data_IF_629986832762
#
_entry.id   IF_629986832762
#
_cell.length_a   1.000
_cell.length_b   1.000
_cell.length_c   1.000
_cell.angle_alpha   90.00
_cell.angle_beta   90.00
_cell.angle_gamma   90.00
#
_symmetry.space_group_name_H-M   'P 1'
#
loop_
_entity.id
_entity.type
_entity.pdbx_description
1 polymer ?
#
# COMPACT_ATOMS: atom_id res chain seq x y z
N UNK A 1 16.67 -48.63 -31.09
CA UNK A 1 16.18 -47.81 -29.83
C UNK A 1 16.95 -46.67 -29.48
N UNK A 2 16.46 -45.66 -30.13
CA UNK A 2 17.16 -44.50 -29.52
C UNK A 2 16.99 -44.04 -28.07
N UNK A 3 17.96 -44.03 -26.84
CA UNK A 3 17.87 -43.51 -25.79
C UNK A 3 17.54 -41.93 -25.75
N UNK A 4 16.62 -42.11 -25.83
CA UNK A 4 16.23 -40.47 -25.62
C UNK A 4 16.32 -40.49 -24.14
N UNK A 5 17.42 -39.72 -23.35
CA UNK A 5 17.37 -39.49 -21.74
C UNK A 5 15.91 -38.99 -21.52
N UNK A 6 14.76 -39.66 -20.92
CA UNK A 6 13.29 -38.36 -20.50
C UNK A 6 14.16 -37.31 -20.08
N UNK A 7 13.76 -36.05 -20.96
CA UNK A 7 14.09 -34.76 -20.22
C UNK A 7 13.73 -34.60 -18.86
N UNK A 8 15.16 -34.34 -17.82
CA UNK A 8 14.16 -33.57 -16.58
C UNK A 8 14.39 -32.68 -16.50
N UNK A 9 12.50 -32.63 -15.75
CA UNK A 9 12.43 -30.92 -15.97
C UNK A 9 13.57 -30.30 -14.83
N UNK A 10 13.80 -30.87 -13.70
CA UNK A 10 15.28 -30.61 -12.95
C UNK A 10 16.67 -30.21 -14.06
N UNK A 11 16.81 -30.54 -15.00
CA UNK A 11 18.06 -29.90 -16.07
C UNK A 11 17.83 -29.08 -17.20
N UNK A 12 16.05 -28.21 -16.78
CA UNK A 12 15.88 -26.93 -17.02
C UNK A 12 17.03 -25.81 -16.75
N UNK A 13 17.46 -24.80 -17.88
CA UNK A 13 18.57 -23.80 -17.87
C UNK A 13 17.37 -22.86 -16.83
N UNK A 14 18.03 -22.64 -15.56
CA UNK A 14 18.04 -21.25 -14.45
C UNK A 14 16.88 -20.36 -14.80
N UNK A 15 16.96 -19.84 -16.44
CA UNK A 15 16.31 -18.65 -16.88
C UNK A 15 14.88 -19.16 -17.29
N UNK A 16 14.73 -20.23 -17.36
CA UNK A 16 13.38 -21.08 -17.99
C UNK A 16 12.19 -21.34 -16.51
N UNK A 17 13.38 -21.96 -15.21
CA UNK A 17 12.81 -22.15 -14.05
C UNK A 17 12.66 -20.73 -13.24
N UNK A 18 13.54 -19.17 -13.55
CA UNK A 18 12.43 -17.84 -12.96
C UNK A 18 11.20 -17.94 -14.08
N UNK A 19 11.79 -17.80 -15.15
CA UNK A 19 10.16 -17.65 -15.68
C UNK A 19 9.62 -18.36 -15.25
N UNK A 20 9.10 -18.97 -15.56
CA UNK A 20 8.26 -20.96 -14.68
C UNK A 20 7.77 -19.73 -13.41
N UNK A 21 8.65 -19.20 -12.25
CA UNK A 21 8.31 -18.94 -11.25
C UNK A 21 7.52 -17.88 -10.78
N UNK A 22 7.62 -16.81 -12.09
CA UNK A 22 7.10 -15.56 -12.11
C UNK A 22 5.13 -15.99 -12.81
N UNK A 23 5.00 -17.06 -12.83
CA UNK A 23 3.49 -17.43 -13.04
C UNK A 23 2.97 -18.10 -11.51
N UNK A 24 3.66 -18.30 -10.76
CA UNK A 24 3.51 -19.24 -9.22
C UNK A 24 3.51 -18.03 -7.99
N UNK A 25 2.15 -17.67 -7.21
CA UNK A 25 2.67 -17.34 -6.10
C UNK A 25 3.62 -18.41 -5.10
N UNK A 26 4.14 -17.21 -4.31
CA UNK A 26 5.34 -18.18 -3.28
C UNK A 26 5.01 -19.46 -2.84
N UNK A 27 3.77 -19.57 -2.26
CA UNK A 27 3.09 -20.57 -1.85
C UNK A 27 3.08 -21.84 -2.23
N UNK A 28 2.87 -21.65 -3.68
CA UNK A 28 2.85 -22.98 -4.66
C UNK A 28 4.02 -23.15 -4.89
N UNK A 29 4.92 -22.08 -5.32
CA UNK A 29 6.21 -22.11 -5.31
C UNK A 29 7.38 -22.92 -4.75
N UNK A 30 6.45 -22.64 -3.01
CA UNK A 30 7.48 -23.30 -2.04
C UNK A 30 7.35 -24.73 -1.92
N UNK A 31 5.64 -24.68 -2.26
CA UNK A 31 4.52 -25.94 -1.66
C UNK A 31 5.20 -26.96 -3.21
N UNK A 32 5.39 -26.93 -4.42
CA UNK A 32 5.71 -27.85 -5.19
C UNK A 32 7.42 -27.92 -5.66
N UNK A 33 8.15 -27.02 -5.42
CA UNK A 33 9.34 -26.86 -5.65
C UNK A 33 10.55 -27.25 -4.89
N UNK A 34 10.34 -26.43 -3.70
CA UNK A 34 10.98 -27.12 -2.46
C UNK A 34 11.08 -27.77 -2.02
N UNK A 35 12.63 -28.53 -1.45
CA UNK A 35 13.37 -29.51 -1.09
C UNK A 35 13.54 -30.93 -2.91
N UNK A 36 12.94 -30.13 -4.01
CA UNK A 36 13.28 -31.17 -5.04
C UNK A 36 14.87 -31.55 -5.42
N UNK A 37 16.08 -30.64 -5.29
CA UNK A 37 17.44 -30.51 -5.51
C UNK A 37 17.95 -29.13 -4.98
N UNK A 38 19.36 -29.06 -4.98
CA UNK A 38 20.24 -28.17 -3.98
C UNK A 38 19.82 -27.19 -4.83
N UNK A 39 19.95 -27.26 -6.43
CA UNK A 39 20.19 -26.03 -6.84
C UNK A 39 18.52 -24.89 -7.21
N UNK A 40 17.62 -25.82 -7.38
CA UNK A 40 15.92 -25.52 -7.23
C UNK A 40 16.03 -24.35 -6.39
N UNK A 41 16.04 -25.09 -4.47
CA UNK A 41 16.30 -24.39 -3.65
C UNK A 41 16.80 -23.11 -3.77
N UNK A 42 17.86 -23.36 -3.93
CA UNK A 42 18.68 -21.65 -4.74
C UNK A 42 18.11 -20.63 -5.25
N UNK A 43 17.50 -21.36 -6.07
CA UNK A 43 16.91 -20.80 -7.37
C UNK A 43 15.66 -19.78 -6.35
N UNK A 44 14.89 -20.53 -5.63
CA UNK A 44 13.47 -20.11 -5.18
C UNK A 44 14.38 -19.22 -4.05
N UNK A 45 15.06 -19.55 -3.07
CA UNK A 45 15.69 -18.84 -2.21
C UNK A 45 15.93 -17.39 -2.64
N UNK A 46 16.48 -16.99 -3.98
CA UNK A 46 16.83 -15.89 -4.76
C UNK A 46 15.72 -14.71 -5.04
N UNK A 47 14.34 -15.36 -5.13
CA UNK A 47 12.95 -14.61 -5.79
C UNK A 47 12.81 -13.32 -4.37
N UNK A 48 12.95 -12.24 -4.49
CA UNK A 48 12.75 -11.06 -3.88
C UNK A 48 11.68 -10.57 -3.95
N UNK A 49 10.27 -11.12 -4.35
CA UNK A 49 9.17 -11.18 -4.34
C UNK A 49 8.35 -11.98 -3.78
N UNK A 50 7.73 -11.45 -2.47
CA UNK A 50 6.63 -12.42 -1.79
C UNK A 50 5.13 -11.62 -2.11
N UNK A 51 4.69 -12.84 -2.67
CA UNK A 51 3.04 -12.18 -3.08
C UNK A 51 2.32 -13.30 -2.30
N UNK A 52 1.59 -13.17 -1.45
CA UNK A 52 0.14 -14.19 -0.80
C UNK A 52 -1.43 -13.91 -1.17
N UNK A 53 -1.92 -14.54 -1.58
CA UNK A 53 -3.41 -14.58 -1.63
C UNK A 53 -4.48 -15.73 -1.20
N UNK A 54 -5.19 -14.30 -0.21
CA UNK A 54 -5.71 -15.11 0.64
C UNK A 54 -7.74 -14.64 0.41
N UNK A 55 -7.99 -15.84 0.43
CA UNK A 55 -9.82 -15.78 -0.40
C UNK A 55 -10.67 -16.74 0.37
N UNK A 56 -11.73 -16.08 0.67
CA UNK A 56 -12.87 -16.93 1.35
C UNK A 56 -12.96 -18.66 0.96
N UNK A 57 -12.74 -18.71 -0.73
CA UNK A 57 -12.70 -19.97 -1.25
C UNK A 57 -11.61 -20.70 -1.24
N UNK A 58 -10.34 -20.28 -0.63
CA UNK A 58 -9.01 -20.93 -0.11
C UNK A 58 -8.75 -20.55 0.70
N UNK A 59 -8.86 -21.71 2.06
CA UNK A 59 -8.41 -21.36 3.39
C UNK A 59 -7.21 -21.95 3.81
N UNK A 60 -6.35 -20.43 3.19
CA UNK A 60 -5.36 -20.38 3.41
C UNK A 60 -4.54 -19.79 5.01
N UNK A 61 -5.36 -19.87 6.07
CA UNK A 61 -5.05 -20.08 7.47
C UNK A 61 -3.54 -20.80 7.91
N UNK A 62 -3.90 -21.97 7.81
CA UNK A 62 -3.11 -22.78 7.89
C UNK A 62 -1.50 -22.67 6.71
N UNK A 63 -1.53 -21.97 6.04
CA UNK A 63 -0.77 -21.61 4.86
C UNK A 63 -0.25 -20.50 5.20
N UNK A 64 -0.53 -19.52 5.51
CA UNK A 64 -0.19 -18.10 5.91
C UNK A 64 0.69 -18.51 7.41
N UNK A 65 0.09 -19.71 8.08
CA UNK A 65 0.83 -19.73 9.36
C UNK A 65 2.06 -20.50 9.20
N UNK A 66 2.17 -21.84 8.15
CA UNK A 66 3.14 -22.41 7.87
C UNK A 66 4.50 -21.62 7.01
N UNK A 67 3.89 -20.13 5.90
CA UNK A 67 4.56 -19.17 5.47
C UNK A 67 5.13 -18.83 6.31
N UNK A 68 5.20 -18.65 7.93
CA UNK A 68 6.17 -17.83 8.76
C UNK A 68 6.82 -17.94 9.97
N UNK A 69 5.85 -19.49 9.99
CA UNK A 69 6.15 -20.58 11.28
C UNK A 69 7.57 -21.42 10.51
N UNK A 70 6.90 -21.88 9.54
CA UNK A 70 8.04 -23.17 9.34
C UNK A 70 9.12 -22.34 7.92
N UNK A 71 9.04 -20.94 7.55
CA UNK A 71 10.01 -20.23 6.70
C UNK A 71 11.19 -19.85 7.57
N UNK A 72 12.26 -20.29 6.90
CA UNK A 72 13.53 -19.21 7.47
C UNK A 72 13.59 -18.11 7.25
N UNK A 73 13.51 -17.33 8.78
CA UNK A 73 12.79 -16.01 8.83
C UNK A 73 14.03 -15.04 7.91
N UNK A 74 15.61 -16.24 8.16
CA UNK A 74 16.97 -15.39 7.10
C UNK A 74 16.17 -15.03 5.24
N UNK A 75 14.83 -15.81 5.03
CA UNK A 75 14.57 -15.63 3.52
C UNK A 75 13.69 -14.12 3.69
N UNK A 76 12.93 -13.64 4.58
CA UNK A 76 12.69 -12.35 4.51
C UNK A 76 13.79 -10.88 4.61
N UNK A 77 14.71 -11.44 5.03
CA UNK A 77 15.90 -10.15 4.94
C UNK A 77 15.77 -9.67 3.48
N UNK A 78 15.60 -10.21 2.73
CA UNK A 78 15.65 -10.28 1.29
C UNK A 78 15.12 -9.79 0.13
N UNK A 79 13.57 -10.19 0.89
CA UNK A 79 12.36 -9.86 0.68
C UNK A 79 12.49 -7.83 0.20
N UNK A 80 12.43 -7.62 -1.14
CA UNK A 80 12.12 -6.64 -1.57
C UNK A 80 10.57 -5.85 -1.87
N UNK A 81 9.88 -6.99 -2.65
CA UNK A 81 8.41 -6.76 -2.97
C UNK A 81 7.17 -7.92 -1.59
N UNK A 82 6.66 -6.88 -1.21
CA UNK A 82 5.43 -7.94 -0.62
C UNK A 82 4.49 -7.43 -1.30
N UNK A 83 3.66 -8.10 -1.05
CA UNK A 83 1.77 -8.19 -1.97
C UNK A 83 1.42 -9.31 -0.68
N UNK A 84 0.54 -9.11 -0.40
CA UNK A 84 -0.54 -9.50 0.64
C UNK A 84 -2.06 -8.87 -0.05
N UNK A 85 -3.18 -10.04 -0.71
CA UNK A 85 -4.24 -9.68 -0.61
C UNK A 85 -5.78 -10.61 -0.18
N UNK A 86 -6.39 -10.28 0.74
CA UNK A 86 -7.07 -10.90 1.61
C UNK A 86 -8.77 -10.43 1.18
N UNK A 87 -9.38 -11.59 1.48
CA UNK A 87 -10.66 -11.30 1.32
C UNK A 87 -11.65 -12.06 2.21
N UNK A 88 -10.81 -12.21 3.73
CA UNK A 88 -11.37 -12.68 4.74
C UNK A 88 -11.84 -11.65 6.11
N UNK A 89 -12.71 -12.60 7.15
CA UNK A 89 -13.10 -11.49 7.82
C UNK A 89 -12.45 -11.76 9.08
N UNK A 90 -11.53 -12.96 9.39
CA UNK A 90 -10.63 -13.40 10.72
C UNK A 90 -9.56 -12.61 10.96
N UNK A 91 -9.12 -12.74 12.33
CA UNK A 91 -7.62 -12.35 12.90
C UNK A 91 -6.56 -12.09 12.48
N UNK A 92 -6.45 -12.99 10.88
CA UNK A 92 -5.15 -12.63 10.22
C UNK A 92 -4.32 -11.68 9.91
N UNK A 93 -5.13 -10.37 9.76
CA UNK A 93 -4.08 -9.39 9.01
C UNK A 93 -3.01 -8.66 10.57
N UNK A 94 -3.17 -9.14 11.34
CA UNK A 94 -2.65 -8.83 13.32
C UNK A 94 -1.31 -9.93 13.04
N UNK A 95 -1.32 -11.04 12.31
CA UNK A 95 -0.57 -11.61 12.89
C UNK A 95 0.54 -11.47 11.78
N UNK A 96 0.21 -11.50 10.42
CA UNK A 96 1.35 -11.15 9.07
C UNK A 96 1.64 -10.06 9.79
N UNK A 97 0.87 -9.01 10.20
CA UNK A 97 1.57 -7.34 10.63
C UNK A 97 2.59 -7.64 11.52
N UNK A 98 2.96 -8.58 12.27
CA UNK A 98 3.70 -8.72 13.22
C UNK A 98 5.06 -9.01 12.53
N UNK A 99 5.09 -9.55 11.41
CA UNK A 99 6.11 -10.07 10.75
C UNK A 99 6.83 -9.10 9.65
N UNK A 100 6.04 -7.66 9.46
CA UNK A 100 6.54 -6.53 8.80
C UNK A 100 7.65 -6.08 9.20
N UNK A 101 7.82 -6.65 10.55
CA UNK A 101 9.64 -6.17 10.86
C UNK A 101 10.61 -6.76 10.31
N UNK A 102 10.09 -8.15 10.08
CA UNK A 102 11.11 -8.98 9.37
C UNK A 102 11.69 -8.69 7.58
N UNK A 103 11.34 -7.13 7.12
CA UNK A 103 11.20 -7.13 5.91
C UNK A 103 11.89 -5.24 6.12
N UNK A 104 13.83 -5.68 5.84
CA UNK A 104 14.22 -4.58 6.43
C UNK A 104 14.84 -3.43 5.20
N UNK A 105 14.72 -4.35 3.47
CA UNK A 105 15.06 -4.25 2.46
C UNK A 105 13.94 -4.15 1.64
N UNK A 106 12.88 -3.89 2.34
CA UNK A 106 11.51 -3.89 1.73
C UNK A 106 11.56 -2.59 0.66
N UNK A 107 10.84 -2.97 -0.32
CA UNK A 107 10.90 -1.38 -1.57
C UNK A 107 10.18 -1.11 -1.80
N UNK A 108 8.80 -2.54 -1.58
CA UNK A 108 7.18 -2.21 -2.43
C UNK A 108 6.53 -2.73 -0.97
N UNK A 109 5.36 -2.22 -0.82
CA UNK A 109 4.13 -2.93 -0.45
C UNK A 109 3.14 -2.82 -0.22
N UNK A 110 1.99 -3.98 -0.33
CA UNK A 110 1.20 -3.47 -1.39
C UNK A 110 0.08 -4.60 -0.40
N UNK A 111 -1.02 -4.03 0.49
CA UNK A 111 -1.59 -4.80 1.17
C UNK A 111 -3.01 -4.35 0.83
N UNK A 112 -3.92 -5.55 -0.42
CA UNK A 112 -5.46 -5.07 -0.36
C UNK A 112 -5.88 -5.98 0.09
N UNK A 113 -7.17 -5.86 1.01
CA UNK A 113 -8.12 -5.70 2.09
C UNK A 113 -9.11 -5.37 2.44
N UNK A 114 -10.27 -6.67 2.05
CA UNK A 114 -11.44 -6.12 1.92
C UNK A 114 -11.91 -7.71 2.72
N UNK A 115 -12.26 -6.86 3.92
CA UNK A 115 -12.64 -7.71 4.98
C UNK A 115 -13.96 -6.79 5.61
N UNK A 116 -15.09 -7.76 6.11
CA UNK A 116 -16.15 -7.00 7.02
C UNK A 116 -16.40 -6.88 8.25
N UNK A 117 -14.82 -7.18 9.13
CA UNK A 117 -14.89 -7.18 10.53
C UNK A 117 -13.70 -5.58 10.90
N UNK A 118 -14.50 -4.83 10.71
CA UNK A 118 -13.96 -3.80 10.37
C UNK A 118 -12.74 -2.98 11.35
N UNK A 119 -13.50 -2.73 12.73
CA UNK A 119 -13.17 -1.59 14.12
C UNK A 119 -11.87 -1.71 14.57
N UNK A 120 -11.57 -2.81 14.54
CA UNK A 120 -10.44 -3.58 15.39
C UNK A 120 -8.49 -3.54 14.94
N UNK A 121 -9.08 -4.18 14.07
CA UNK A 121 -8.02 -5.40 13.23
C UNK A 121 -7.50 -3.63 12.12
N UNK A 122 -8.32 -3.14 11.05
CA UNK A 122 -7.32 -1.87 10.59
C UNK A 122 -6.85 -0.84 10.75
N UNK A 123 -7.20 -0.86 12.29
CA UNK A 123 -6.16 0.44 12.54
C UNK A 123 -4.78 0.13 13.46
N UNK A 124 -4.96 -1.19 14.10
CA UNK A 124 -3.23 -1.81 14.42
C UNK A 124 -2.88 -1.91 13.27
N UNK A 125 -3.27 -2.77 12.37
CA UNK A 125 -2.62 -2.95 10.90
C UNK A 125 -2.04 -1.25 10.07
N UNK A 126 -2.55 -0.49 10.12
CA UNK A 126 -2.56 0.98 9.89
C UNK A 126 -1.27 1.68 10.64
N UNK A 127 -1.36 1.51 12.14
CA UNK A 127 -0.42 1.88 13.16
C UNK A 127 0.30 0.76 13.04
N UNK A 128 0.51 -0.44 12.71
CA UNK A 128 2.10 -1.10 12.51
C UNK A 128 2.60 -0.62 11.49
N UNK A 129 1.75 -0.44 10.26
CA UNK A 129 2.45 -0.08 8.80
C UNK A 129 3.41 1.04 9.18
N UNK A 130 2.62 2.10 9.60
CA UNK A 130 3.25 3.55 9.60
C UNK A 130 4.08 3.96 10.72
N UNK A 131 4.32 2.65 11.69
CA UNK A 131 5.25 2.37 13.11
C UNK A 131 6.40 1.81 12.29
N UNK A 132 6.44 1.34 11.32
CA UNK A 132 7.72 0.85 10.82
C UNK A 132 8.65 1.59 10.13
N UNK A 133 10.01 0.92 10.39
CA UNK A 133 11.22 1.93 10.13
C UNK A 133 11.64 1.12 8.71
N UNK A 134 11.17 1.41 7.41
CA UNK A 134 11.34 1.13 6.14
C UNK A 134 12.08 1.52 5.26
N UNK A 135 13.62 2.30 5.63
CA UNK A 135 14.12 2.88 5.18
C UNK A 135 14.20 3.21 3.19
N UNK A 136 14.15 2.09 2.83
CA UNK A 136 13.74 1.69 1.52
C UNK A 136 12.90 1.69 0.76
N UNK A 137 11.66 1.64 1.37
CA UNK A 137 10.33 1.96 0.78
C UNK A 137 10.31 2.57 0.17
N UNK A 138 9.81 2.61 -1.07
CA UNK A 138 9.33 3.91 -2.15
C UNK A 138 8.10 3.57 -2.87
N UNK A 139 7.38 2.33 -2.73
CA UNK A 139 6.01 2.03 -3.06
C UNK A 139 4.98 1.79 -1.79
N UNK A 140 4.28 2.18 -1.42
CA UNK A 140 3.46 1.84 -0.57
C UNK A 140 1.68 2.32 -1.30
N UNK A 141 0.88 0.95 -1.28
CA UNK A 141 0.17 0.57 -1.91
C UNK A 141 -1.22 -0.19 -0.52
N UNK A 142 -2.17 0.82 -0.07
CA UNK A 142 -3.11 -0.10 1.22
C UNK A 142 -4.50 0.09 0.43
N UNK A 143 -5.17 -0.55 -0.99
CA UNK A 143 -6.24 -0.85 -1.34
C UNK A 143 -7.02 -1.30 -0.64
N UNK A 144 -8.60 -1.05 -0.85
CA UNK A 144 -9.36 -2.19 0.06
C UNK A 144 -10.34 -1.61 0.80
N UNK A 145 -11.50 -2.60 1.07
CA UNK A 145 -12.90 -1.86 2.03
C UNK A 145 -12.19 -1.97 3.38
N UNK A 146 -11.37 -2.16 3.94
CA UNK A 146 -10.81 -2.40 5.56
C UNK A 146 -10.02 -0.93 5.66
N UNK A 147 -9.31 -0.33 4.49
CA UNK A 147 -8.75 0.61 4.24
C UNK A 147 -9.91 2.19 4.36
N UNK A 148 -11.01 1.76 4.02
CA UNK A 148 -12.21 2.95 3.73
C UNK A 148 -12.91 3.51 5.04
N UNK A 149 -12.53 3.37 6.21
CA UNK A 149 -13.24 3.95 7.53
C UNK A 149 -12.03 4.22 7.83
N UNK A 150 -12.64 5.32 8.72
CA UNK A 150 -11.54 6.20 9.53
C UNK A 150 -11.03 5.11 10.85
N UNK A 151 -9.66 5.26 10.84
CA UNK A 151 -9.12 4.91 11.94
C UNK A 151 -9.10 6.19 13.03
N UNK A 152 -9.81 5.80 14.42
CA UNK A 152 -8.91 6.29 15.65
C UNK A 152 -7.77 6.44 15.90
N UNK A 153 -6.58 6.64 15.17
CA UNK A 153 -5.30 6.54 15.06
C UNK A 153 -5.18 7.98 15.98
N UNK A 154 -5.21 7.82 17.53
CA UNK A 154 -5.11 8.62 18.56
C UNK A 154 -4.53 9.94 17.96
N UNK A 155 -4.15 11.29 17.82
CA UNK A 155 -3.90 12.52 17.46
C UNK A 155 -2.23 11.87 17.92
N UNK A 156 -1.27 10.76 18.49
CA UNK A 156 -0.26 11.28 18.95
C UNK A 156 0.64 10.56 17.84
N UNK A 157 1.07 11.58 17.24
CA UNK A 157 2.49 11.75 16.23
C UNK A 157 3.10 10.21 15.75
N UNK A 158 2.21 10.07 14.58
CA UNK A 158 2.97 8.86 14.17
C UNK A 158 4.24 9.23 13.62
N UNK A 159 5.60 8.46 14.21
CA UNK A 159 6.85 7.99 13.76
C UNK A 159 7.18 7.41 12.45
N UNK A 160 6.70 7.52 11.66
CA UNK A 160 6.85 7.26 10.51
C UNK A 160 8.42 7.64 9.72
N UNK A 161 9.30 6.81 9.00
CA UNK A 161 10.36 7.09 8.66
C UNK A 161 10.16 6.29 7.08
N UNK A 162 9.88 6.99 6.12
CA UNK A 162 10.03 6.60 5.12
C UNK A 162 10.46 7.55 3.87
N UNK A 163 11.71 7.74 4.30
CA UNK A 163 12.69 8.62 3.49
C UNK A 163 12.69 8.83 1.76
N UNK A 164 12.39 7.28 1.22
CA UNK A 164 12.60 7.04 0.14
C UNK A 164 11.41 6.61 -0.46
N UNK A 165 10.45 7.14 -0.11
CA UNK A 165 8.67 7.17 -0.09
C UNK A 165 8.50 8.04 -1.88
N UNK A 166 8.36 6.94 -2.65
CA UNK A 166 7.81 7.89 -4.35
C UNK A 166 6.61 7.62 -4.44
N UNK A 167 5.87 6.71 -4.22
CA UNK A 167 4.37 6.77 -4.01
C UNK A 167 3.87 5.90 -3.24
N UNK A 168 3.09 6.87 -2.93
CA UNK A 168 1.91 6.37 -1.88
C UNK A 168 0.11 6.26 -2.30
N UNK A 169 -0.64 5.17 -2.12
CA UNK A 169 -1.71 5.07 -1.79
C UNK A 169 -2.54 4.63 -0.92
N UNK A 170 -3.22 5.46 -0.05
CA UNK A 170 -4.25 4.61 1.11
C UNK A 170 -5.32 5.32 0.66
N UNK A 171 -6.54 4.31 1.13
CA UNK A 171 -7.97 5.18 0.73
C UNK A 171 -8.30 5.89 2.30
N UNK A 172 -8.18 6.01 3.17
CA UNK A 172 -8.38 6.76 4.09
C UNK A 172 -7.56 6.68 5.06
N UNK A 173 -7.13 7.99 5.30
CA UNK A 173 -6.21 8.46 5.90
C UNK A 173 -6.21 10.03 6.97
N UNK A 174 -5.68 10.06 8.77
CA UNK A 174 -6.19 11.33 9.06
C UNK A 174 -5.14 12.58 8.09
N UNK A 175 -6.06 13.55 8.35
CA UNK A 175 -5.88 14.78 7.62
C UNK A 175 -4.44 15.13 8.23
N UNK A 176 -3.78 14.82 9.56
CA UNK A 176 -2.60 15.36 9.52
C UNK A 176 -1.56 14.49 9.73
N UNK A 177 -2.07 13.03 9.60
CA UNK A 177 -0.87 12.16 9.04
C UNK A 177 -0.73 12.43 7.63
N UNK A 178 -2.03 12.64 6.61
CA UNK A 178 -1.30 12.99 5.51
C UNK A 178 -0.61 14.43 5.10
N UNK A 179 -0.58 15.27 6.29
CA UNK A 179 -0.15 16.25 5.68
C UNK A 179 1.47 16.05 6.11
N UNK A 180 1.90 15.08 7.15
CA UNK A 180 3.03 15.39 7.35
C UNK A 180 3.55 14.12 6.68
N UNK A 181 3.17 13.49 5.80
CA UNK A 181 3.81 12.72 4.54
C UNK A 181 4.37 13.45 3.39
N UNK A 182 3.52 14.60 3.14
CA UNK A 182 3.96 15.38 2.54
C UNK A 182 4.87 16.75 3.05
N UNK A 183 5.10 16.29 3.67
CA UNK A 183 6.41 17.19 4.35
C UNK A 183 7.72 16.46 4.20
N UNK A 184 7.23 15.11 5.17
CA UNK A 184 8.93 14.35 5.29
C UNK A 184 9.63 14.06 4.51
N UNK A 185 8.63 13.38 3.21
CA UNK A 185 8.45 12.19 2.38
C UNK A 185 9.00 13.11 0.97
N UNK A 186 10.26 13.73 0.77
CA UNK A 186 11.12 14.57 -0.27
C UNK A 186 11.09 14.34 -1.71
N UNK A 187 10.58 13.02 -1.49
CA UNK A 187 10.84 12.12 -3.00
C UNK A 187 9.66 11.86 -3.47
N UNK A 188 8.35 12.36 -3.19
CA UNK A 188 7.26 11.59 -3.21
C UNK A 188 6.74 12.17 -4.60
N UNK A 189 6.38 11.11 -5.16
CA UNK A 189 5.91 11.90 -6.78
C UNK A 189 4.56 11.53 -7.00
N UNK A 190 4.05 10.51 -6.40
CA UNK A 190 2.55 9.95 -6.32
C UNK A 190 2.05 10.27 -5.08
N UNK A 191 0.56 10.68 -4.97
CA UNK A 191 -0.01 10.36 -3.66
C UNK A 191 -1.42 9.92 -3.91
N UNK A 192 -1.86 9.56 -3.36
CA UNK A 192 -3.60 9.56 -3.22
C UNK A 192 -3.97 9.25 -1.90
N UNK A 193 -5.28 9.79 -0.77
CA UNK A 193 -5.50 9.77 -0.06
C UNK A 193 -6.84 10.64 0.07
N UNK A 194 -7.64 9.92 0.69
CA UNK A 194 -8.99 10.13 1.47
C UNK A 194 -8.94 10.87 2.42
N UNK A 195 -8.75 12.14 2.95
CA UNK A 195 -8.77 12.81 3.89
C UNK A 195 -9.67 12.38 4.93
N UNK A 196 -10.22 12.18 6.62
CA UNK A 196 -11.27 12.48 7.08
C UNK A 196 -9.98 13.43 8.44
N UNK A 197 -11.07 13.50 9.21
CA UNK A 197 -10.68 14.25 11.12
C UNK A 197 -10.31 15.93 10.55
N UNK A 198 -10.83 16.42 9.25
CA UNK A 198 -9.97 17.88 9.02
C UNK A 198 -10.26 18.82 10.51
N UNK A 199 -9.59 19.63 10.61
CA UNK A 199 -9.49 20.61 11.35
C UNK A 199 -10.75 21.62 11.52
N UNK A 200 -11.89 21.44 11.97
CA UNK A 200 -12.75 22.54 12.23
C UNK A 200 -12.69 24.07 12.22
N UNK A 201 -11.35 24.34 12.57
CA UNK A 201 -10.99 26.00 12.70
C UNK A 201 -10.04 25.94 11.20
N UNK A 202 -9.73 27.17 11.06
CA UNK A 202 -9.10 27.76 9.86
C UNK A 202 -7.74 27.72 10.26
N UNK A 203 -7.42 26.82 11.64
CA UNK A 203 -5.97 27.29 11.97
C UNK A 203 -4.81 25.54 11.12
N UNK A 204 -5.64 24.46 11.18
CA UNK A 204 -5.21 23.28 10.74
C UNK A 204 -4.42 22.85 9.35
N UNK A 205 -4.78 24.17 8.38
CA UNK A 205 -4.17 23.86 7.04
C UNK A 205 -2.43 24.69 6.89
N UNK A 206 -1.25 24.01 6.78
CA UNK A 206 0.11 24.46 7.35
C UNK A 206 0.58 25.66 6.44
N UNK A 207 0.42 26.15 7.00
CA UNK A 207 0.62 27.56 6.14
C UNK A 207 2.43 27.92 5.25
N UNK A 208 2.99 26.74 5.74
CA UNK A 208 4.34 26.47 5.52
C UNK A 208 4.36 25.45 3.92
N UNK A 209 4.87 25.89 2.94
CA UNK A 209 5.07 25.00 2.09
C UNK A 209 4.94 23.92 2.30
N UNK A 210 4.47 22.12 1.78
CA UNK A 210 4.97 20.73 2.46
C UNK A 210 6.01 20.57 1.35
N UNK A 211 7.17 20.14 2.11
CA UNK A 211 8.63 19.43 0.74
C UNK A 211 7.89 18.86 0.05
N UNK A 212 7.40 17.84 0.07
CA UNK A 212 6.91 16.72 -1.14
C UNK A 212 6.16 17.31 -2.25
N UNK A 213 5.55 18.36 -2.28
CA UNK A 213 4.26 19.53 -3.07
C UNK A 213 5.15 19.77 -4.48
N UNK A 214 6.50 20.33 -4.35
CA UNK A 214 6.55 21.01 -5.83
C UNK A 214 7.03 19.65 -6.60
N UNK A 215 7.61 18.37 -5.89
CA UNK A 215 7.81 17.13 -6.65
C UNK A 215 6.74 16.61 -7.37
N UNK A 216 5.50 16.58 -6.47
CA UNK A 216 4.88 15.73 -7.14
C UNK A 216 3.73 16.07 -8.72
N UNK A 217 3.70 14.77 -8.94
CA UNK A 217 3.13 14.52 -10.55
C UNK A 217 1.75 14.10 -10.52
N UNK A 218 1.02 13.06 -9.59
CA UNK A 218 -0.02 12.87 -9.19
C UNK A 218 -0.18 13.02 -8.30
N UNK A 219 -1.59 13.26 -8.27
CA UNK A 219 -2.09 14.04 -7.02
C UNK A 219 -3.54 12.91 -6.92
N UNK A 220 -4.12 12.28 -6.09
CA UNK A 220 -5.43 12.21 -6.10
C UNK A 220 -5.91 11.89 -4.60
N UNK A 221 -7.23 12.56 -4.66
CA UNK A 221 -8.17 12.94 -3.35
C UNK A 221 -9.71 12.42 -3.98
N UNK A 222 -10.29 12.31 -2.30
CA UNK A 222 -11.44 11.76 -2.39
C UNK A 222 -12.65 12.21 -2.26
N UNK A 223 -13.85 12.14 -2.13
CA UNK A 223 -14.87 13.22 -2.13
C UNK A 223 -15.45 13.53 -0.55
N UNK A 224 -14.95 12.50 -0.06
CA UNK A 224 -15.15 13.12 1.86
C UNK A 224 -13.98 14.28 1.91
N UNK A 225 -13.12 14.33 1.24
CA UNK A 225 -12.01 15.99 0.87
C UNK A 225 -12.82 17.01 0.74
N UNK A 226 -13.94 16.62 0.41
CA UNK A 226 -15.18 17.95 -0.57
C UNK A 226 -16.15 18.33 0.24
N UNK A 227 -16.72 17.88 1.43
CA UNK A 227 -17.93 17.66 2.23
C UNK A 227 -18.33 19.05 2.47
N UNK A 228 -16.95 19.81 3.11
CA UNK A 228 -17.27 21.28 3.57
C UNK A 228 -16.75 22.77 2.17
N UNK A 229 -17.33 22.77 1.72
CA UNK A 229 -17.05 23.70 0.57
C UNK A 229 -15.82 24.68 0.80
N UNK A 230 -15.74 25.39 1.63
CA UNK A 230 -14.80 26.32 2.46
C UNK A 230 -13.67 25.86 2.66
N UNK A 231 -13.39 25.06 3.59
CA UNK A 231 -12.62 24.02 3.87
C UNK A 231 -11.80 23.13 2.33
N UNK A 232 -11.85 22.88 1.62
CA UNK A 232 -11.94 22.35 0.53
C UNK A 232 -11.48 23.24 -0.86
N UNK A 233 -12.61 23.94 -1.04
CA UNK A 233 -11.50 25.24 -1.78
C UNK A 233 -10.65 25.59 -0.98
N UNK A 234 -9.87 26.21 -0.13
CA UNK A 234 -8.77 26.22 0.70
C UNK A 234 -7.83 25.32 0.46
N UNK A 235 -8.14 23.91 0.53
CA UNK A 235 -7.27 22.91 0.61
C UNK A 235 -6.45 23.01 -1.05
N UNK A 236 -7.49 23.15 -2.26
CA UNK A 236 -7.01 23.61 -3.79
C UNK A 236 -6.24 24.27 -3.81
N UNK A 237 -6.92 25.85 -3.40
CA UNK A 237 -6.09 27.31 -3.31
C UNK A 237 -4.58 27.27 -2.89
N UNK A 238 -4.56 26.20 -2.33
CA UNK A 238 -3.08 26.10 -1.26
C UNK A 238 -2.72 25.13 -1.78
N UNK A 239 -2.75 23.40 -2.58
CA UNK A 239 -2.23 22.80 -2.92
C UNK A 239 -1.58 23.12 -4.36
N UNK A 240 -2.55 23.25 -5.38
CA UNK A 240 -2.43 23.45 -6.44
C UNK A 240 -1.24 24.29 -7.12
N UNK A 241 -1.07 25.47 -6.44
CA UNK A 241 -0.08 26.58 -6.84
C UNK A 241 1.38 26.25 -6.50
N UNK A 242 1.50 24.93 -5.58
CA UNK A 242 2.56 24.34 -4.93
C UNK A 242 3.15 23.53 -5.62
N UNK A 243 1.84 22.72 -6.35
CA UNK A 243 2.37 21.44 -7.25
C UNK A 243 2.88 21.86 -8.43
N UNK A 244 3.65 22.87 -8.92
CA UNK A 244 3.88 23.20 -10.62
C UNK A 244 4.49 22.06 -11.00
N UNK A 245 5.14 20.82 -11.04
CA UNK A 245 5.39 19.47 -11.84
C UNK A 245 3.99 18.53 -11.87
N UNK A 246 2.60 19.08 -11.29
CA UNK A 246 1.27 18.14 -11.65
C UNK A 246 0.65 17.99 -12.79
N UNK A 247 0.94 16.63 -13.29
CA UNK A 247 0.30 15.80 -14.72
C UNK A 247 -0.74 15.50 -14.41
N UNK A 248 -1.57 14.77 -13.36
CA UNK A 248 -2.30 13.81 -13.03
C UNK A 248 -3.02 14.58 -11.98
N UNK A 249 -4.42 14.92 -11.76
CA UNK A 249 -4.99 15.04 -10.48
C UNK A 249 -6.41 13.84 -10.87
N UNK A 250 -6.34 12.89 -9.77
CA UNK A 250 -7.84 11.90 -9.83
C UNK A 250 -8.48 12.47 -8.91
N UNK A 251 -9.67 12.58 -8.84
CA UNK A 251 -10.51 13.01 -8.06
C UNK A 251 -11.70 12.14 -7.74
N UNK A 252 -11.30 11.04 -6.95
CA UNK A 252 -12.49 10.71 -6.24
C UNK A 252 -13.75 10.30 -6.02
N UNK A 253 -14.80 10.25 -6.68
CA UNK A 253 -16.91 10.38 -6.10
C UNK A 253 -16.83 9.20 -5.77
N UNK A 254 -17.51 8.91 -4.70
CA UNK A 254 -18.37 7.72 -4.37
C UNK A 254 -20.19 7.96 -4.37
N UNK A 255 -20.40 7.93 -5.46
CA UNK A 255 -21.93 8.31 -5.64
C UNK A 255 -23.17 7.34 -5.14
N UNK A 256 -23.07 6.95 -3.98
CA UNK A 256 -23.28 6.18 -3.13
C UNK A 256 -23.94 6.71 -1.96
N UNK A 257 -23.77 8.10 -1.47
CA UNK A 257 -24.44 8.65 -0.25
C UNK A 257 -25.01 9.95 -0.82
N UNK A 258 -26.48 9.62 -0.83
CA UNK A 258 -27.64 10.65 -1.18
C UNK A 258 -27.71 12.07 -0.30
N UNK A 259 -26.84 11.85 0.52
CA UNK A 259 -26.69 13.28 1.87
C UNK A 259 -25.52 14.05 1.56
N UNK A 260 -24.68 13.73 0.32
CA UNK A 260 -23.43 14.35 -0.22
C UNK A 260 -24.25 15.25 -1.74
N UNK A 261 -24.19 16.63 -1.14
CA UNK A 261 -24.80 17.64 -2.50
C UNK A 261 -23.86 17.52 -3.45
N UNK A 262 -23.98 16.98 -4.55
CA UNK A 262 -23.05 17.03 -5.62
C UNK A 262 -22.67 18.01 -6.22
N UNK A 263 -23.68 19.09 -6.10
CA UNK A 263 -23.68 20.13 -6.80
C UNK A 263 -22.43 20.73 -6.29
N UNK A 264 -22.15 20.74 -4.92
CA UNK A 264 -21.13 20.97 -4.41
C UNK A 264 -19.58 21.03 -4.92
N UNK A 265 -19.68 19.88 -5.25
CA UNK A 265 -18.34 18.94 -5.75
C UNK A 265 -18.20 19.43 -6.76
N UNK A 266 -18.84 20.05 -7.75
CA UNK A 266 -18.15 20.34 -9.39
C UNK A 266 -18.22 21.84 -9.24
N UNK A 267 -17.86 22.62 -8.62
CA UNK A 267 -17.94 24.50 -9.01
C UNK A 267 -17.24 24.50 -10.05
N UNK A 268 -17.78 25.02 -10.62
CA UNK A 268 -16.98 25.36 -11.93
C UNK A 268 -15.12 26.29 -11.84
N UNK A 269 -15.22 26.80 -11.05
CA UNK A 269 -14.47 27.46 -10.25
C UNK A 269 -13.30 27.20 -10.29
N UNK A 270 -13.46 25.46 -9.52
CA UNK A 270 -12.31 24.32 -9.37
C UNK A 270 -11.60 24.39 -10.45
N UNK A 271 -11.93 23.95 -11.77
CA UNK A 271 -11.44 23.66 -12.80
C UNK A 271 -10.22 25.05 -13.00
N UNK A 272 -10.47 26.14 -12.88
CA UNK A 272 -9.40 27.40 -13.31
C UNK A 272 -8.46 27.14 -12.34
N UNK A 273 -8.25 26.81 -10.83
CA UNK A 273 -7.69 26.43 -10.29
C UNK A 273 -6.52 24.96 -10.66
N UNK A 274 -7.07 24.39 -11.66
CA UNK A 274 -6.56 23.00 -12.14
C UNK A 274 -5.80 23.24 -13.75
N UNK A 275 -6.82 23.90 -14.34
CA UNK A 275 -6.33 24.34 -15.26
C UNK A 275 -4.84 25.61 -15.35
N UNK A 276 -5.04 26.24 -14.65
CA UNK A 276 -3.68 27.47 -14.40
C UNK A 276 -2.46 26.63 -14.22
#
# INVERSE_FOLDING_TARGET
MSNRNPSCIEDLANELWLEMFDYLDWINLYSAFYGINKRINQLLMNIRTLSIYSSYLINYLNTLYLCFTEFPTEKFQYIQHFQLIYDYPYNEPLDIAKYFRSFPSLISLIIDANSDDYDRYTNQLITIIFHQHCPFLQYLHLPGHTFDKPSPIYEHICTFYFPSLVHIHVNKLPFYMGMQLLDQCIHLRSFFAIFYDYPSDDNGIPERILSGLPKLIKLGLGEDNFQEKESSNRFLEFFLPICPNLRTFNFNIRFHDSSINHDKILDPNWWEYILA
#
